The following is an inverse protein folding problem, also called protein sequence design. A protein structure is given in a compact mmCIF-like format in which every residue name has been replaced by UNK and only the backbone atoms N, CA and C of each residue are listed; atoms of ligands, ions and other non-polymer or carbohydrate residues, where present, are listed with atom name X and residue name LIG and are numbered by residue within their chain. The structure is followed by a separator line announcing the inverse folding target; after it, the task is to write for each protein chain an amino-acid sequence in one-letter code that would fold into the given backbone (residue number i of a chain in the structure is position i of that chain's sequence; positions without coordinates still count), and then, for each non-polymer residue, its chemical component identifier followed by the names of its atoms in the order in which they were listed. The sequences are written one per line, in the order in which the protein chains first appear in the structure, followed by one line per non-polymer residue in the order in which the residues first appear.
data_IF_439634517190
#
_entry.id   IF_439634517190
#
_cell.length_a   1.000
_cell.length_b   1.000
_cell.length_c   1.000
_cell.angle_alpha   90.00
_cell.angle_beta   90.00
_cell.angle_gamma   90.00
#
_symmetry.space_group_name_H-M   'P 1'
#
loop_
_entity.id
_entity.type
_entity.pdbx_description
1 polymer ?
#
# COMPACT_ATOMS: atom_id res chain seq x y z
N UNK A 1 2.19 -22.48 -25.41
CA UNK A 1 2.09 -22.00 -23.78
C UNK A 1 3.36 -21.39 -23.78
N UNK A 2 3.92 -20.31 -23.79
CA UNK A 2 5.69 -19.81 -23.41
C UNK A 2 5.64 -20.47 -21.74
N UNK A 3 6.36 -21.39 -21.23
CA UNK A 3 7.01 -21.44 -19.99
C UNK A 3 8.03 -19.96 -19.88
N UNK A 4 7.40 -19.54 -18.63
CA UNK A 4 8.62 -18.26 -18.64
C UNK A 4 10.18 -18.89 -18.01
N UNK A 5 11.12 -18.21 -17.85
CA UNK A 5 12.30 -18.81 -17.37
C UNK A 5 11.92 -19.38 -16.52
N UNK A 6 12.48 -20.89 -16.18
CA UNK A 6 12.29 -21.01 -14.86
C UNK A 6 13.40 -21.40 -14.50
N UNK A 7 13.46 -20.49 -13.29
CA UNK A 7 14.50 -19.99 -12.10
C UNK A 7 14.81 -20.98 -11.38
N UNK A 8 14.98 -22.19 -12.05
CA UNK A 8 15.40 -23.47 -11.69
C UNK A 8 15.30 -23.67 -9.95
N UNK A 9 13.53 -23.38 -9.91
CA UNK A 9 13.35 -23.64 -8.86
C UNK A 9 13.55 -23.18 -7.56
N UNK A 10 14.37 -21.85 -7.29
CA UNK A 10 14.63 -20.96 -6.35
C UNK A 10 13.56 -19.80 -6.51
N UNK A 11 13.15 -20.07 -5.26
CA UNK A 11 12.44 -19.40 -4.65
C UNK A 11 12.69 -17.58 -3.92
N UNK A 12 12.18 -16.93 -4.47
CA UNK A 12 12.56 -16.00 -4.31
C UNK A 12 12.01 -15.36 -2.94
N UNK A 13 12.80 -14.76 -2.14
CA UNK A 13 12.42 -14.46 -0.85
C UNK A 13 13.20 -13.17 -0.26
N UNK A 14 12.05 -12.32 0.46
CA UNK A 14 12.50 -11.04 1.12
C UNK A 14 12.57 -11.01 2.40
N UNK A 15 13.81 -10.89 2.92
CA UNK A 15 13.92 -10.76 4.55
C UNK A 15 13.24 -9.58 4.71
N UNK A 16 12.14 -9.73 5.98
CA UNK A 16 11.40 -8.54 6.34
C UNK A 16 12.27 -7.69 7.44
N UNK A 17 12.69 -6.25 7.17
CA UNK A 17 13.44 -5.53 7.86
C UNK A 17 12.31 -4.80 8.60
N UNK A 18 12.49 -4.11 9.91
CA UNK A 18 11.70 -2.70 10.10
C UNK A 18 9.98 -3.58 10.40
N UNK A 19 9.44 -2.10 10.20
CA UNK A 19 7.95 -2.57 9.71
C UNK A 19 7.78 -2.21 8.32
N UNK A 20 8.37 -2.67 8.05
CA UNK A 20 8.13 -2.81 5.95
C UNK A 20 7.07 -3.87 5.85
N UNK A 21 5.86 -5.05 6.39
CA UNK A 21 5.90 -6.01 6.38
C UNK A 21 4.73 -6.09 4.80
N UNK A 22 4.33 -5.38 3.97
CA UNK A 22 3.80 -5.04 3.23
C UNK A 22 4.24 -5.03 2.36
N UNK A 23 5.67 -4.40 1.90
CA UNK A 23 6.51 -4.59 0.91
C UNK A 23 7.16 -5.42 0.62
N UNK A 24 7.64 -6.39 1.76
CA UNK A 24 8.63 -7.57 1.77
C UNK A 24 7.03 -8.52 1.49
N UNK A 25 6.22 -8.67 1.68
CA UNK A 25 5.03 -9.27 1.38
C UNK A 25 4.81 -9.21 -0.31
N UNK A 26 4.37 -8.45 -0.59
CA UNK A 26 4.03 -8.03 -1.99
C UNK A 26 4.91 -8.94 -2.94
N UNK A 27 6.53 -8.79 -2.34
CA UNK A 27 7.44 -8.45 -3.55
C UNK A 27 7.58 -10.22 -3.16
N UNK A 28 7.24 -10.94 -1.98
CA UNK A 28 7.95 -12.04 -1.67
C UNK A 28 6.44 -12.95 -2.92
N UNK A 29 5.91 -12.42 -2.50
CA UNK A 29 4.42 -13.32 -3.57
C UNK A 29 4.68 -12.87 -5.28
N UNK A 30 5.23 -11.78 -5.47
CA UNK A 30 5.13 -11.82 -6.84
C UNK A 30 6.47 -12.03 -6.94
N UNK A 31 7.81 -12.96 -6.84
CA UNK A 31 8.56 -13.17 -6.27
C UNK A 31 9.48 -12.14 -7.15
N UNK A 32 9.92 -11.51 -6.53
CA UNK A 32 10.77 -10.23 -7.16
C UNK A 32 10.86 -8.89 -6.13
N UNK A 33 11.50 -8.12 -6.35
CA UNK A 33 11.68 -6.62 -5.89
C UNK A 33 10.94 -5.61 -6.98
N UNK A 34 9.77 -5.41 -6.78
CA UNK A 34 8.46 -5.13 -7.63
C UNK A 34 8.50 -3.64 -7.10
N UNK A 35 7.92 -3.18 -5.99
CA UNK A 35 7.62 -2.75 -4.86
C UNK A 35 9.13 -1.94 -3.76
N UNK A 36 9.20 -0.58 -3.95
CA UNK A 36 10.04 0.12 -2.67
C UNK A 36 8.68 0.75 -1.88
N UNK A 37 9.55 0.95 -0.17
CA UNK A 37 8.53 1.89 0.49
C UNK A 37 7.80 3.09 -0.12
N UNK A 38 8.48 3.90 -0.76
CA UNK A 38 8.32 4.59 -1.35
C UNK A 38 6.92 4.26 -2.83
N UNK A 39 7.06 3.23 -3.21
CA UNK A 39 6.10 3.10 -4.46
C UNK A 39 4.53 2.92 -3.79
N UNK A 40 4.96 2.03 -2.54
CA UNK A 40 3.66 1.45 -1.82
C UNK A 40 2.91 2.95 -0.84
N UNK A 41 3.96 3.81 -0.66
CA UNK A 41 3.47 4.78 0.29
C UNK A 41 2.81 6.03 -0.72
N UNK A 42 2.87 6.06 -2.40
CA UNK A 42 2.56 6.69 -3.17
C UNK A 42 0.90 5.83 -3.70
N UNK A 43 1.11 4.44 -3.50
CA UNK A 43 -0.20 4.01 -4.12
C UNK A 43 -1.37 4.50 -2.51
N UNK A 44 -0.70 4.07 -1.09
CA UNK A 44 -1.48 4.65 0.03
C UNK A 44 -2.17 6.04 0.09
N UNK A 45 -1.31 7.24 -0.42
CA UNK A 45 -1.89 8.47 -0.61
C UNK A 45 -2.61 8.45 -1.96
N UNK A 46 -2.49 7.74 -2.69
CA UNK A 46 -3.50 8.09 -3.71
C UNK A 46 -5.17 7.04 -3.39
N UNK A 47 -4.92 6.39 -2.56
CA UNK A 47 -6.23 5.63 -1.94
C UNK A 47 -6.33 6.81 -0.85
N UNK A 48 -6.01 7.86 0.02
CA UNK A 48 -6.62 8.39 0.57
C UNK A 48 -7.50 9.48 -0.38
N UNK A 49 -6.21 9.77 -1.36
CA UNK A 49 -7.40 10.84 -2.28
C UNK A 49 -8.84 10.53 -2.87
N UNK A 50 -8.70 9.08 -3.32
CA UNK A 50 -10.11 8.55 -3.75
C UNK A 50 -11.06 8.41 -2.66
N UNK A 51 -10.26 8.23 -1.41
CA UNK A 51 -11.68 7.51 -0.05
C UNK A 51 -11.92 9.19 0.16
N UNK A 52 -11.35 10.51 0.36
CA UNK A 52 -11.64 11.84 0.29
C UNK A 52 -13.21 12.40 -0.67
N UNK A 53 -12.48 11.95 -1.74
CA UNK A 53 -13.46 12.02 -2.93
C UNK A 53 -14.88 11.40 -2.64
N UNK A 54 -14.54 10.27 -2.30
CA UNK A 54 -16.19 9.51 -2.24
C UNK A 54 -17.00 9.95 -0.70
N UNK A 55 -16.21 10.72 0.23
CA UNK A 55 -16.74 11.71 1.40
C UNK A 55 -17.31 12.46 0.80
N UNK A 56 -16.83 13.30 0.18
CA UNK A 56 -16.99 14.54 -0.43
C UNK A 56 -18.66 14.69 -1.34
N UNK A 57 -18.25 13.95 -1.83
CA UNK A 57 -19.67 13.07 -3.08
C UNK A 57 -20.41 12.45 -2.31
N UNK A 58 -20.54 11.84 -1.11
CA UNK A 58 -21.51 11.44 -0.64
C UNK A 58 -22.36 12.53 0.25
N UNK A 59 -22.01 13.41 0.10
CA UNK A 59 -22.11 14.81 1.10
C UNK A 59 -22.61 14.98 2.47
N UNK A 60 -21.00 14.48 2.71
CA UNK A 60 -20.72 14.47 4.32
C UNK A 60 -20.46 15.84 4.42
N UNK A 61 -21.19 16.29 5.72
CA UNK A 61 -21.24 17.34 6.52
C UNK A 61 -20.04 18.16 6.80
N UNK A 62 -19.97 19.34 6.85
CA UNK A 62 -18.22 20.22 6.47
C UNK A 62 -17.29 19.62 8.13
N UNK A 63 -18.39 19.00 9.52
CA UNK A 63 -17.60 18.26 10.06
C UNK A 63 -17.16 16.89 9.93
N UNK A 64 -17.53 16.53 9.67
CA UNK A 64 -17.02 14.91 8.74
C UNK A 64 -16.34 14.85 8.10
N UNK A 65 -16.31 15.65 6.68
CA UNK A 65 -15.14 16.32 6.49
C UNK A 65 -13.98 16.83 6.44
N UNK A 66 -13.87 17.63 8.09
CA UNK A 66 -13.01 18.36 8.13
C UNK A 66 -12.51 17.33 9.42
N UNK A 67 -13.00 16.19 9.83
CA UNK A 67 -12.62 15.24 10.53
C UNK A 67 -11.23 14.28 9.97
N UNK A 68 -12.05 14.00 8.83
CA UNK A 68 -11.10 13.24 7.96
C UNK A 68 -10.01 13.75 7.58
N UNK A 69 -10.23 15.34 7.28
CA UNK A 69 -8.68 15.72 6.64
C UNK A 69 -7.97 15.69 7.96
N UNK A 70 -8.14 15.95 9.10
CA UNK A 70 -7.59 16.16 10.24
C UNK A 70 -6.53 14.57 10.63
N UNK A 71 -7.52 13.56 10.22
CA UNK A 71 -6.90 12.63 11.18
C UNK A 71 -5.38 11.77 9.67
N UNK A 72 -5.22 12.74 8.71
CA UNK A 72 -4.33 12.00 7.88
C UNK A 72 -4.13 11.15 6.60
N UNK A 73 -3.41 10.55 6.79
CA UNK A 73 -3.31 8.91 5.79
C UNK A 73 -3.85 7.72 7.03
N UNK A 74 -4.90 6.96 6.17
CA UNK A 74 -4.98 5.71 7.12
C UNK A 74 -4.39 4.70 6.36
N UNK A 75 -4.16 4.73 5.19
CA UNK A 75 -3.71 3.44 4.36
C UNK A 75 -2.29 3.44 4.42
N UNK A 76 -1.47 4.50 4.69
CA UNK A 76 -0.07 4.33 5.95
C UNK A 76 0.42 5.20 6.88
N UNK A 77 1.03 4.40 7.53
CA UNK A 77 1.80 4.87 9.12
C UNK A 77 3.05 5.87 9.45
N UNK A 78 3.36 6.69 9.98
CA UNK A 78 4.54 7.18 9.75
C UNK A 78 5.62 5.72 10.42
N UNK A 79 5.44 5.18 10.53
CA UNK A 79 6.09 3.96 11.51
C UNK A 79 6.53 2.46 10.39
N UNK A 80 5.47 2.97 9.03
CA UNK A 80 5.19 2.22 7.93
C UNK A 80 4.47 1.02 8.19
N UNK A 81 3.52 1.41 9.09
CA UNK A 81 1.91 0.10 8.96
C UNK A 81 1.50 0.35 7.53
N UNK A 82 0.87 -0.32 6.78
CA UNK A 82 -0.07 0.02 5.84
C UNK A 82 -1.01 -0.62 5.97
N UNK A 83 -2.17 -0.21 5.40
CA UNK A 83 -3.53 -1.05 5.10
C UNK A 83 -3.55 -1.96 4.57
N UNK A 84 -4.91 -2.79 4.13
CA UNK A 84 -5.03 -3.99 3.28
C UNK A 84 -5.54 -3.80 2.05
N UNK A 85 -6.05 -2.50 1.96
CA UNK A 85 -6.66 -2.25 0.49
C UNK A 85 -5.94 -1.71 -0.64
#
# INVERSE_FOLDING_TARGET
MEEGPSNGGMLYHEVQESKLCAVHCVNTVLQGPFFSELDLAAVASDLDRRERQIVLEAGAGSEELLSFEAEGSHNVSMDGDFSIQ
#
